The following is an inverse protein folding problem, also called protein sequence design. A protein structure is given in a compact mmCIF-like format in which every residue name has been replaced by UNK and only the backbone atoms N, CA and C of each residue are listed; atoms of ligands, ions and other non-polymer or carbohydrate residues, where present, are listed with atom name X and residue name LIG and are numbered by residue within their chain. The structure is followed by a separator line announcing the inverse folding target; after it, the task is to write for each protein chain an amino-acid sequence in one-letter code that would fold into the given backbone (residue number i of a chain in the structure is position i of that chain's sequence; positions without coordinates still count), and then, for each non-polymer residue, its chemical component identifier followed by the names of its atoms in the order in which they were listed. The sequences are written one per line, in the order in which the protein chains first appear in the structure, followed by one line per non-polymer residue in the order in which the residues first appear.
data_IF_736950535332
#
_entry.id   IF_736950535332
#
_cell.length_a   1.000
_cell.length_b   1.000
_cell.length_c   1.000
_cell.angle_alpha   90.00
_cell.angle_beta   90.00
_cell.angle_gamma   90.00
#
_symmetry.space_group_name_H-M   'P 1'
#
loop_
_entity.id
_entity.type
_entity.pdbx_description
1 polymer ?
#
# COMPACT_ATOMS: atom_id res chain seq x y z
N UNK A 1 8.60 8.49 73.60
CA UNK A 1 9.27 8.16 72.12
C UNK A 1 7.64 8.54 71.50
N UNK A 2 7.52 9.42 70.76
CA UNK A 2 6.45 9.96 70.15
C UNK A 2 5.53 9.92 69.30
N UNK A 3 4.92 11.04 69.00
CA UNK A 3 3.57 11.19 67.82
C UNK A 3 2.01 11.45 68.09
N UNK A 4 1.66 12.51 68.13
CA UNK A 4 0.47 13.23 67.72
C UNK A 4 0.29 13.18 66.31
N UNK A 5 -0.83 13.77 65.30
CA UNK A 5 -2.26 13.02 65.25
C UNK A 5 -2.54 13.12 63.78
N UNK A 6 -3.45 12.52 63.56
CA UNK A 6 -4.34 13.41 61.98
C UNK A 6 -5.71 12.15 62.15
N UNK A 7 -6.78 13.00 61.80
CA UNK A 7 -8.07 13.23 61.46
C UNK A 7 -8.78 12.71 60.77
N UNK A 8 -9.91 13.25 60.96
CA UNK A 8 -11.28 12.72 60.64
C UNK A 8 -11.25 13.05 59.28
N UNK A 9 -12.20 12.46 58.13
CA UNK A 9 -13.08 13.37 57.52
C UNK A 9 -14.89 12.54 57.39
N UNK A 10 -15.81 12.89 58.49
CA UNK A 10 -16.76 13.90 57.57
C UNK A 10 -17.82 13.69 56.51
N UNK A 11 -19.06 13.01 57.02
CA UNK A 11 -20.08 13.01 56.46
C UNK A 11 -20.41 14.22 55.50
N UNK A 12 -21.00 13.90 54.27
CA UNK A 12 -21.58 14.83 53.53
C UNK A 12 -22.45 14.42 52.59
N UNK A 13 -23.62 15.45 52.59
CA UNK A 13 -25.44 14.88 52.03
C UNK A 13 -25.09 15.05 50.55
N UNK A 14 -26.26 14.96 50.54
CA UNK A 14 -27.43 14.75 49.09
C UNK A 14 -27.38 15.67 48.06
N UNK A 15 -27.98 15.12 46.78
CA UNK A 15 -28.13 15.79 45.21
C UNK A 15 -28.98 17.06 45.27
N UNK A 16 -28.71 17.93 44.42
CA UNK A 16 -30.46 17.89 43.72
C UNK A 16 -30.14 17.36 42.21
N UNK A 17 -31.11 17.00 41.49
CA UNK A 17 -31.60 16.39 40.14
C UNK A 17 -32.23 17.96 39.68
N UNK A 18 -31.84 18.27 38.46
CA UNK A 18 -32.67 19.23 37.66
C UNK A 18 -33.17 18.18 36.37
N UNK A 19 -34.56 18.15 36.29
CA UNK A 19 -35.06 17.44 34.87
C UNK A 19 -35.47 18.39 34.13
N UNK A 20 -36.37 18.06 32.67
CA UNK A 20 -37.24 19.01 32.35
C UNK A 20 -36.33 18.87 30.82
N UNK A 21 -37.45 18.94 29.36
CA UNK A 21 -38.26 18.80 28.99
C UNK A 21 -38.86 18.42 27.68
N UNK A 22 -38.95 17.48 26.94
CA UNK A 22 -39.53 17.10 25.47
C UNK A 22 -40.48 18.73 25.06
N UNK A 23 -40.51 19.67 24.02
CA UNK A 23 -41.57 19.43 23.04
C UNK A 23 -41.24 19.40 21.59
N UNK A 24 -41.96 19.29 20.56
CA UNK A 24 -42.06 19.24 19.62
C UNK A 24 -42.83 20.65 18.87
N UNK A 25 -42.43 21.24 17.90
CA UNK A 25 -43.57 21.78 16.72
C UNK A 25 -43.21 21.79 15.56
N UNK A 26 -44.06 22.15 14.82
CA UNK A 26 -44.01 22.12 13.24
C UNK A 26 -43.79 23.23 12.71
N UNK A 27 -43.46 22.58 11.31
CA UNK A 27 -44.09 23.30 9.85
C UNK A 27 -43.07 24.27 9.55
N UNK A 28 -42.17 24.56 8.39
CA UNK A 28 -42.43 25.48 7.32
C UNK A 28 -42.20 24.91 6.00
N UNK A 29 -42.76 24.86 5.13
CA UNK A 29 -43.00 25.22 3.48
C UNK A 29 -42.58 26.49 3.16
N UNK A 30 -41.52 26.44 2.09
CA UNK A 30 -41.31 27.70 1.57
C UNK A 30 -40.95 27.07 0.36
N UNK A 31 -41.47 27.65 -0.61
CA UNK A 31 -41.40 27.48 -2.17
C UNK A 31 -40.61 28.42 -3.01
N UNK A 32 -40.61 27.76 -4.31
CA UNK A 32 -39.66 28.75 -5.36
C UNK A 32 -38.21 29.10 -5.09
N UNK A 33 -37.05 28.64 -6.37
CA UNK A 33 -37.50 29.11 -7.72
C UNK A 33 -36.31 28.28 -8.44
N UNK A 34 -36.96 27.86 -9.67
CA UNK A 34 -36.40 27.19 -10.70
C UNK A 34 -35.52 28.55 -11.78
N UNK A 35 -34.20 28.21 -11.71
CA UNK A 35 -33.03 28.71 -12.68
C UNK A 35 -32.31 27.62 -13.25
N UNK A 36 -32.89 27.71 -14.48
CA UNK A 36 -31.74 26.96 -15.60
C UNK A 36 -30.97 27.76 -15.85
N UNK A 37 -30.16 27.50 -16.15
CA UNK A 37 -29.22 28.19 -16.81
C UNK A 37 -27.44 27.06 -16.98
N UNK A 38 -27.76 26.69 -17.77
CA UNK A 38 -26.69 25.83 -19.03
C UNK A 38 -24.77 26.41 -18.26
N UNK A 39 -24.53 25.58 -18.43
CA UNK A 39 -22.55 25.96 -18.51
C UNK A 39 -22.00 24.56 -18.41
N UNK A 40 -21.82 24.29 -19.57
CA UNK A 40 -20.60 23.05 -19.59
C UNK A 40 -19.61 23.41 -19.54
N UNK A 41 -18.77 22.54 -18.82
CA UNK A 41 -17.74 22.45 -17.92
C UNK A 41 -17.12 20.98 -18.34
N UNK A 42 -16.52 20.51 -18.77
CA UNK A 42 -15.80 19.33 -19.35
C UNK A 42 -14.80 19.13 -17.92
N UNK A 43 -14.93 18.41 -17.05
CA UNK A 43 -14.51 17.53 -15.97
C UNK A 43 -15.15 16.30 -15.86
N UNK A 44 -14.60 15.60 -16.46
CA UNK A 44 -14.63 13.96 -16.25
C UNK A 44 -13.86 14.00 -14.93
N UNK A 45 -14.51 13.87 -13.45
CA UNK A 45 -13.76 13.30 -12.95
C UNK A 45 -14.57 11.66 -12.72
N UNK A 46 -13.64 11.01 -12.58
CA UNK A 46 -13.97 9.60 -12.46
C UNK A 46 -14.48 9.21 -11.14
N UNK A 47 -15.63 9.91 -10.88
CA UNK A 47 -16.22 9.71 -9.59
C UNK A 47 -15.73 7.40 -8.65
N UNK A 48 -14.85 7.22 -8.36
CA UNK A 48 -14.57 5.76 -7.93
C UNK A 48 -15.71 5.94 -6.82
N UNK A 49 -16.98 5.11 -6.42
CA UNK A 49 -17.74 5.19 -5.62
C UNK A 49 -17.45 3.92 -4.32
N UNK A 50 -16.25 4.60 -3.51
CA UNK A 50 -15.60 3.68 -2.47
C UNK A 50 -16.98 3.59 -1.36
N UNK A 51 -17.54 1.77 -1.97
CA UNK A 51 -18.78 1.86 -0.75
C UNK A 51 -18.20 0.20 0.33
N UNK A 52 -18.05 0.43 1.31
CA UNK A 52 -17.88 -0.65 2.65
C UNK A 52 -19.11 -0.62 4.04
N UNK A 53 -20.20 -1.14 3.67
CA UNK A 53 -20.36 -1.84 4.87
C UNK A 53 -21.20 -3.17 4.62
N UNK A 54 -20.53 -4.18 5.20
CA UNK A 54 -21.63 -5.18 5.46
C UNK A 54 -21.49 -6.77 4.55
N UNK A 55 -20.55 -7.09 3.88
CA UNK A 55 -20.58 -8.50 3.08
C UNK A 55 -20.08 -9.87 3.88
N UNK A 56 -21.23 -10.39 4.00
CA UNK A 56 -20.99 -12.10 4.55
C UNK A 56 -19.54 -12.39 3.61
N UNK A 57 -19.00 -13.24 4.93
CA UNK A 57 -17.77 -13.78 4.62
C UNK A 57 -18.33 -15.50 3.71
N UNK A 58 -17.81 -15.34 2.06
CA UNK A 58 -18.66 -15.84 1.30
C UNK A 58 -17.49 -16.72 0.62
N UNK A 59 -17.28 -18.15 0.34
CA UNK A 59 -16.28 -18.44 -0.16
C UNK A 59 -15.92 -18.01 -1.30
N UNK A 60 -14.73 -18.01 -2.41
CA UNK A 60 -14.17 -17.68 -3.47
C UNK A 60 -15.55 -17.19 -4.74
N UNK A 61 -15.49 -15.98 -4.94
CA UNK A 61 -16.00 -15.38 -6.32
C UNK A 61 -14.86 -14.27 -6.74
N UNK A 62 -14.99 -14.87 -8.30
CA UNK A 62 -14.32 -13.54 -8.97
C UNK A 62 -14.73 -11.78 -8.56
N UNK A 63 -16.04 -11.91 -8.41
CA UNK A 63 -16.26 -10.62 -8.02
C UNK A 63 -16.20 -10.35 -6.33
N UNK A 64 -15.80 -10.85 -5.41
CA UNK A 64 -14.79 -10.77 -4.57
C UNK A 64 -13.53 -10.28 -4.17
N UNK A 65 -12.96 -10.43 -4.97
CA UNK A 65 -11.37 -10.57 -5.44
C UNK A 65 -11.08 -8.82 -5.69
N UNK A 66 -12.08 -8.51 -5.26
CA UNK A 66 -11.82 -6.63 -5.81
C UNK A 66 -10.76 -6.17 -5.21
N UNK A 67 -9.49 -6.36 -5.51
CA UNK A 67 -8.27 -5.23 -5.78
C UNK A 67 -9.31 -4.12 -5.86
N UNK A 68 -9.06 -2.97 -4.84
CA UNK A 68 -10.04 -1.84 -4.90
C UNK A 68 -9.35 -1.17 -6.36
N UNK A 69 -8.83 -1.04 -6.77
CA UNK A 69 -8.02 -0.66 -7.98
C UNK A 69 -8.87 -1.46 -9.27
N UNK A 70 -9.32 -2.09 -9.45
CA UNK A 70 -10.59 -2.53 -10.67
C UNK A 70 -11.57 -1.59 -10.96
N UNK A 71 -11.08 -0.52 -11.83
CA UNK A 71 -11.79 0.74 -12.84
C UNK A 71 -12.48 -0.42 -13.78
N UNK A 72 -14.16 -0.51 -13.83
CA UNK A 72 -14.42 -1.44 -15.01
C UNK A 72 -14.61 0.00 -16.13
N UNK A 73 -14.36 0.63 -16.06
CA UNK A 73 -14.13 2.57 -17.18
C UNK A 73 -13.02 2.24 -17.86
N UNK A 74 -11.78 1.46 -17.72
CA UNK A 74 -10.62 1.12 -18.62
C UNK A 74 -11.01 -0.23 -18.92
N UNK A 75 -11.16 -0.57 -19.79
CA UNK A 75 -11.02 -1.69 -20.57
C UNK A 75 -10.01 -1.32 -22.26
N UNK A 76 -8.53 -1.08 -21.29
CA UNK A 76 -7.49 -0.89 -22.28
C UNK A 76 -6.92 -2.44 -22.63
N UNK A 77 -7.17 -2.38 -24.25
CA UNK A 77 -6.80 -3.98 -24.71
C UNK A 77 -5.22 -3.89 -24.52
N UNK A 78 -4.60 -5.06 -23.97
CA UNK A 78 -3.56 -5.52 -23.27
C UNK A 78 -2.84 -5.45 -24.36
N UNK A 79 -1.60 -4.48 -24.18
CA UNK A 79 -0.63 -4.03 -24.82
C UNK A 79 0.12 -5.37 -25.40
N UNK A 80 0.07 -5.71 -26.86
CA UNK A 80 0.97 -6.80 -27.63
C UNK A 80 2.65 -7.02 -27.57
N UNK A 81 3.08 -7.87 -26.89
CA UNK A 81 4.32 -7.74 -25.82
C UNK A 81 5.15 -7.63 -27.30
N UNK A 82 5.95 -6.47 -27.78
CA UNK A 82 6.62 -6.10 -28.52
C UNK A 82 7.98 -6.22 -27.80
N UNK A 83 8.75 -7.39 -27.82
CA UNK A 83 10.13 -7.54 -27.04
C UNK A 83 11.02 -6.32 -27.09
N UNK A 84 11.10 -5.63 -27.60
CA UNK A 84 12.01 -4.51 -28.19
C UNK A 84 11.29 -3.45 -27.27
N UNK A 85 10.28 -3.43 -26.65
CA UNK A 85 9.41 -2.58 -25.89
C UNK A 85 9.67 -2.57 -24.56
N UNK A 86 9.66 -4.09 -24.05
CA UNK A 86 10.36 -4.73 -22.77
C UNK A 86 11.57 -4.54 -22.64
N UNK A 87 12.48 -5.25 -23.76
CA UNK A 87 13.90 -4.25 -23.26
C UNK A 87 14.62 -3.24 -23.33
N UNK A 88 13.65 -2.50 -24.05
CA UNK A 88 14.02 -0.81 -23.96
C UNK A 88 13.44 0.00 -22.16
N UNK A 89 12.40 -0.44 -21.79
CA UNK A 89 12.01 -0.57 -20.43
C UNK A 89 12.86 -1.56 -19.44
N UNK A 90 13.74 -2.64 -19.67
CA UNK A 90 14.38 -2.92 -18.67
C UNK A 90 15.60 -2.20 -18.45
N UNK A 91 16.14 -1.74 -19.18
CA UNK A 91 17.36 -0.62 -19.94
C UNK A 91 17.23 0.01 -19.12
N UNK A 92 16.42 1.26 -19.32
CA UNK A 92 15.54 2.54 -18.93
C UNK A 92 15.77 1.96 -17.36
N UNK A 93 15.20 0.96 -16.64
CA UNK A 93 14.74 0.78 -15.36
C UNK A 93 16.03 0.77 -14.60
N UNK A 94 16.98 -0.27 -15.41
CA UNK A 94 18.62 -0.20 -14.99
C UNK A 94 19.09 0.52 -14.90
N UNK A 95 19.20 1.26 -15.62
CA UNK A 95 20.28 2.57 -15.64
C UNK A 95 19.39 3.48 -15.03
N UNK A 96 18.43 3.46 -14.45
CA UNK A 96 17.71 4.81 -13.38
C UNK A 96 17.95 4.58 -12.17
N UNK A 97 17.50 3.17 -12.10
CA UNK A 97 17.96 2.57 -10.16
C UNK A 97 19.38 2.97 -9.97
N UNK A 98 20.35 2.97 -11.03
CA UNK A 98 21.80 3.47 -10.61
C UNK A 98 22.57 1.84 -10.26
N UNK A 99 21.88 0.74 -10.93
CA UNK A 99 23.03 -0.06 -11.54
C UNK A 99 24.04 0.16 -12.58
N UNK A 100 25.05 0.36 -12.30
CA UNK A 100 26.06 0.60 -12.95
C UNK A 100 25.94 -0.42 -14.20
N UNK A 101 25.77 -0.45 -15.81
CA UNK A 101 26.20 -1.07 -16.85
C UNK A 101 27.49 -0.85 -16.93
N UNK A 102 28.11 -0.09 -15.96
CA UNK A 102 30.01 0.31 -16.24
C UNK A 102 30.30 0.43 -14.88
N UNK A 103 31.75 0.16 -15.31
CA UNK A 103 32.71 0.39 -13.50
C UNK A 103 32.16 1.99 -12.93
N UNK A 104 33.03 1.52 -11.32
CA UNK A 104 32.74 2.89 -10.62
C UNK A 104 33.91 4.06 -10.98
N UNK A 105 33.06 5.03 -10.96
CA UNK A 105 33.47 6.58 -10.90
C UNK A 105 34.15 6.82 -9.29
N UNK A 106 35.15 7.83 -8.90
CA UNK A 106 35.69 8.08 -8.22
C UNK A 106 34.93 8.35 -6.87
N UNK A 107 35.17 8.12 -5.39
CA UNK A 107 34.01 8.44 -4.33
C UNK A 107 34.54 9.70 -4.25
N UNK A 108 33.36 10.72 -4.23
CA UNK A 108 33.18 11.80 -3.58
C UNK A 108 32.64 10.83 -2.07
N UNK A 109 32.96 12.10 -0.99
CA UNK A 109 32.94 11.71 0.42
C UNK A 109 31.22 11.07 0.97
N UNK A 110 30.90 9.59 0.46
CA UNK A 110 29.62 9.36 0.66
C UNK A 110 29.41 9.26 2.15
N UNK A 111 28.42 10.19 2.51
CA UNK A 111 27.40 9.98 3.67
C UNK A 111 27.62 8.30 3.62
N UNK A 112 27.68 7.77 4.92
CA UNK A 112 27.63 6.64 5.30
C UNK A 112 26.33 5.99 5.31
N UNK A 113 26.30 4.84 4.35
CA UNK A 113 24.89 4.40 3.98
C UNK A 113 24.33 3.98 4.96
N UNK A 114 22.62 3.45 5.07
CA UNK A 114 22.19 2.88 5.93
C UNK A 114 22.32 1.10 6.10
N UNK A 115 22.45 0.73 7.29
CA UNK A 115 22.93 -1.08 7.29
C UNK A 115 21.35 -1.71 7.22
N UNK A 116 21.26 -2.42 7.17
CA UNK A 116 19.87 -3.56 7.08
C UNK A 116 19.39 -3.71 8.46
N UNK A 117 20.32 -3.82 9.30
CA UNK A 117 19.48 -3.41 10.88
C UNK A 117 18.77 -1.78 11.03
N UNK A 118 19.17 -1.19 9.74
CA UNK A 118 18.44 0.52 10.02
C UNK A 118 17.09 0.54 9.12
N UNK A 119 16.98 -0.68 8.29
CA UNK A 119 15.80 -0.21 6.57
C UNK A 119 15.07 -0.81 7.13
N UNK A 120 13.98 -0.60 6.57
CA UNK A 120 12.08 -1.67 6.59
C UNK A 120 12.01 -1.56 5.33
N UNK A 121 11.40 -2.19 4.43
CA UNK A 121 11.20 -2.51 3.38
C UNK A 121 9.55 -2.68 3.88
N UNK A 122 8.84 -2.42 2.78
CA UNK A 122 7.42 -2.51 2.62
C UNK A 122 7.27 -2.79 1.40
N UNK A 123 6.52 -3.97 1.07
CA UNK A 123 6.22 -4.58 -0.11
C UNK A 123 4.45 -4.37 -0.16
N UNK A 124 3.55 -3.98 -1.20
CA UNK A 124 2.38 -4.26 -1.80
C UNK A 124 2.45 -5.60 -2.30
N UNK A 125 1.22 -6.36 -2.49
CA UNK A 125 1.14 -7.55 -3.03
C UNK A 125 0.67 -7.51 -4.19
N UNK A 126 -0.87 -6.92 -4.38
CA UNK A 126 -2.03 -6.76 -5.34
C UNK A 126 -1.27 -5.92 -6.21
N UNK A 127 -0.98 -6.76 -7.78
CA UNK A 127 -0.04 -5.81 -9.43
C UNK A 127 1.12 -5.65 -8.64
N UNK A 128 1.91 -5.63 -7.91
CA UNK A 128 3.24 -5.73 -6.96
C UNK A 128 3.73 -6.92 -6.75
N UNK A 129 3.80 -7.69 -5.90
CA UNK A 129 4.17 -9.04 -6.09
C UNK A 129 3.47 -9.91 -6.80
N UNK A 130 2.43 -10.07 -7.17
CA UNK A 130 1.34 -10.85 -7.34
C UNK A 130 0.58 -9.87 -8.62
N UNK A 131 0.39 -10.57 -10.69
CA UNK A 131 -0.30 -9.24 -11.16
C UNK A 131 -1.65 -9.98 -11.10
N UNK A 132 -2.62 -9.27 -10.32
CA UNK A 132 -3.66 -9.87 -9.98
C UNK A 132 -4.71 -9.49 -11.03
N UNK A 133 -4.96 -7.70 -11.46
CA UNK A 133 -5.67 -7.52 -12.87
C UNK A 133 -5.37 -8.46 -13.99
N UNK A 134 -3.94 -8.86 -14.30
CA UNK A 134 -4.00 -9.82 -15.65
C UNK A 134 -4.22 -11.58 -15.23
N UNK A 135 -3.91 -12.25 -14.00
CA UNK A 135 -4.35 -13.63 -13.94
C UNK A 135 -5.62 -13.00 -13.52
N UNK A 136 -6.76 -12.27 -13.04
CA UNK A 136 -8.41 -12.12 -13.01
C UNK A 136 -9.02 -12.32 -14.64
N UNK A 137 -7.91 -11.23 -15.03
CA UNK A 137 -8.27 -11.02 -16.67
C UNK A 137 -8.48 -12.35 -17.82
N UNK A 138 -7.40 -13.18 -17.49
CA UNK A 138 -6.95 -14.69 -18.28
C UNK A 138 -8.16 -15.72 -17.40
N UNK A 139 -8.11 -15.60 -16.27
CA UNK A 139 -9.55 -16.32 -15.76
C UNK A 139 -10.97 -15.98 -16.29
N UNK A 140 -11.25 -14.39 -16.33
CA UNK A 140 -12.73 -14.19 -16.28
C UNK A 140 -13.02 -14.81 -18.24
N UNK A 141 -11.70 -14.43 -19.12
CA UNK A 141 -11.95 -14.55 -20.15
C UNK A 141 -11.81 -16.16 -20.63
N UNK A 142 -11.79 -16.84 -20.06
CA UNK A 142 -11.54 -18.32 -20.11
C UNK A 142 -10.48 -18.43 -21.28
N UNK A 143 -9.46 -17.78 -21.58
CA UNK A 143 -8.50 -17.79 -22.97
C UNK A 143 -7.58 -18.74 -22.13
N UNK A 144 -7.39 -19.66 -23.36
CA UNK A 144 -7.03 -20.85 -22.68
C UNK A 144 -5.54 -20.66 -22.28
N UNK A 145 -5.68 -20.76 -20.98
CA UNK A 145 -4.59 -21.21 -19.91
C UNK A 145 -3.22 -21.75 -20.54
N UNK A 146 -2.66 -21.06 -21.15
CA UNK A 146 -1.57 -21.70 -22.34
C UNK A 146 -0.57 -22.25 -21.41
N UNK A 147 0.02 -23.46 -21.65
CA UNK A 147 1.45 -23.71 -21.11
C UNK A 147 2.12 -22.95 -20.82
N UNK A 148 2.31 -21.87 -21.53
CA UNK A 148 3.41 -20.95 -21.75
C UNK A 148 2.87 -19.58 -20.40
N UNK A 149 1.43 -19.61 -19.91
CA UNK A 149 1.15 -18.65 -19.11
C UNK A 149 1.53 -19.32 -17.84
N UNK A 150 1.10 -20.24 -17.63
CA UNK A 150 1.85 -21.11 -16.36
C UNK A 150 3.06 -20.94 -16.29
N UNK A 151 3.71 -21.52 -17.27
CA UNK A 151 5.29 -21.27 -17.21
C UNK A 151 5.97 -20.19 -17.03
N UNK A 152 4.80 -19.04 -17.51
CA UNK A 152 5.26 -17.41 -17.06
C UNK A 152 5.21 -17.20 -15.38
N UNK A 153 4.02 -17.65 -15.35
CA UNK A 153 4.01 -17.73 -13.46
C UNK A 153 4.96 -18.34 -12.71
N UNK A 154 5.32 -19.26 -13.20
CA UNK A 154 6.15 -20.48 -12.57
C UNK A 154 7.24 -19.92 -12.80
N UNK A 155 7.93 -19.01 -13.60
CA UNK A 155 9.29 -17.88 -13.38
C UNK A 155 9.28 -17.09 -12.39
N UNK A 156 7.97 -15.84 -12.57
CA UNK A 156 7.72 -15.06 -11.39
C UNK A 156 7.39 -15.64 -10.43
N UNK A 157 7.36 -16.87 -10.07
CA UNK A 157 7.26 -17.28 -8.92
C UNK A 157 8.39 -17.41 -8.23
N UNK A 158 9.64 -17.95 -9.16
CA UNK A 158 11.11 -17.62 -8.55
C UNK A 158 11.86 -16.39 -8.34
N UNK A 159 11.22 -15.50 -9.02
CA UNK A 159 11.21 -14.08 -9.21
C UNK A 159 11.14 -13.67 -7.48
N UNK A 160 9.83 -13.76 -6.96
CA UNK A 160 9.13 -13.19 -6.37
C UNK A 160 10.03 -13.52 -5.17
N UNK A 161 10.57 -15.19 -4.68
CA UNK A 161 11.48 -15.69 -3.82
C UNK A 161 12.85 -15.03 -4.06
N UNK A 162 13.01 -14.77 -4.51
CA UNK A 162 14.58 -13.64 -4.85
C UNK A 162 14.55 -13.03 -4.58
N UNK A 163 13.19 -12.03 -4.92
CA UNK A 163 13.16 -10.85 -4.48
C UNK A 163 13.05 -10.49 -2.71
N UNK A 164 12.01 -11.19 -2.13
CA UNK A 164 11.83 -11.52 -0.90
C UNK A 164 13.05 -11.82 -0.54
N UNK A 165 13.88 -13.08 -0.60
CA UNK A 165 15.19 -13.17 0.00
C UNK A 165 16.11 -12.07 -0.20
N UNK A 166 16.15 -11.58 -1.55
CA UNK A 166 17.30 -10.41 -1.52
C UNK A 166 17.11 -9.26 -0.44
N UNK A 167 15.38 -8.58 -0.31
CA UNK A 167 14.97 -7.79 0.58
C UNK A 167 15.02 -7.88 2.10
N UNK A 168 15.70 -9.45 2.52
CA UNK A 168 15.77 -9.31 4.00
C UNK A 168 17.24 -9.28 4.59
N UNK A 169 17.89 -9.82 3.05
CA UNK A 169 19.18 -9.57 3.30
C UNK A 169 19.72 -8.18 3.08
N UNK A 170 18.83 -7.01 3.01
CA UNK A 170 18.74 -5.62 2.79
C UNK A 170 18.26 -4.74 4.17
N UNK A 171 17.26 -5.83 4.48
CA UNK A 171 16.71 -4.97 5.27
C UNK A 171 15.25 -5.47 6.59
N UNK A 172 14.52 -5.07 7.38
CA UNK A 172 13.29 -6.00 7.65
C UNK A 172 12.02 -5.73 6.74
N UNK A 173 11.62 -7.01 6.07
CA UNK A 173 10.95 -6.50 5.38
C UNK A 173 9.17 -6.59 6.19
N UNK A 174 8.15 -6.14 5.05
CA UNK A 174 6.78 -6.49 5.62
C UNK A 174 5.61 -6.37 4.11
N UNK A 175 5.15 -7.43 3.79
CA UNK A 175 3.76 -7.07 3.57
C UNK A 175 2.96 -6.11 3.77
N UNK A 176 2.03 -5.57 3.13
CA UNK A 176 1.04 -4.31 3.24
C UNK A 176 0.25 -4.31 2.25
N UNK A 177 -0.88 -5.18 2.47
CA UNK A 177 -2.05 -5.37 1.11
C UNK A 177 -3.65 -4.43 1.73
N UNK A 178 -4.03 -3.70 0.86
CA UNK A 178 -5.43 -3.95 0.64
C UNK A 178 -6.39 -4.56 0.78
N UNK A 179 -6.08 -6.27 0.38
CA UNK A 179 -6.64 -6.97 -0.43
C UNK A 179 -7.55 -7.74 1.24
N UNK A 180 -8.57 -8.54 1.20
CA UNK A 180 -9.12 -9.41 2.28
C UNK A 180 -8.30 -10.57 2.45
N UNK A 181 -8.51 -11.36 4.11
CA UNK A 181 -8.26 -12.50 3.74
C UNK A 181 -8.82 -13.29 3.20
N UNK A 182 -8.93 -14.37 3.06
CA UNK A 182 -7.15 -14.93 2.60
C UNK A 182 -6.59 -14.78 1.54
N UNK A 183 -6.76 -13.96 0.75
CA UNK A 183 -6.18 -13.60 -0.86
C UNK A 183 -5.01 -13.85 -1.01
N UNK A 184 -4.14 -13.03 0.06
CA UNK A 184 -2.80 -13.75 -0.56
C UNK A 184 -2.40 -15.23 -0.33
N UNK A 185 -3.27 -15.51 0.30
CA UNK A 185 -2.81 -17.25 0.21
C UNK A 185 -3.40 -18.21 -0.34
N UNK A 186 -4.70 -17.87 -0.88
CA UNK A 186 -5.21 -18.53 -1.97
C UNK A 186 -4.72 -18.08 -3.24
N UNK A 187 -4.60 -16.99 -3.45
CA UNK A 187 -4.11 -16.49 -4.94
C UNK A 187 -2.28 -17.14 -5.18
N UNK A 188 -1.67 -17.13 -4.47
CA UNK A 188 -0.31 -17.66 -4.32
C UNK A 188 -0.77 -19.10 -4.60
N UNK A 189 -1.52 -19.71 -3.43
CA UNK A 189 -1.59 -21.61 -3.83
C UNK A 189 -2.36 -22.29 -5.35
N UNK A 190 -3.62 -20.83 -5.66
CA UNK A 190 -3.94 -20.90 -7.21
C UNK A 190 -2.99 -20.76 -8.59
N UNK A 191 -2.11 -20.00 -8.27
CA UNK A 191 -1.58 -18.87 -9.71
C UNK A 191 0.41 -19.67 -9.87
N UNK A 192 0.73 -19.14 -8.02
CA UNK A 192 1.73 -19.70 -7.81
C UNK A 192 2.30 -21.06 -6.84
N UNK A 193 1.72 -22.23 -7.03
CA UNK A 193 2.12 -23.33 -6.28
C UNK A 193 2.84 -23.73 -5.04
N UNK A 194 4.05 -23.10 -6.03
CA UNK A 194 5.23 -23.66 -5.79
C UNK A 194 5.98 -22.68 -5.08
N UNK A 195 5.42 -21.46 -4.96
CA UNK A 195 6.12 -20.58 -3.61
C UNK A 195 5.72 -20.55 -2.52
N UNK A 196 4.94 -21.53 -2.36
CA UNK A 196 4.20 -21.71 -0.85
C UNK A 196 4.60 -20.66 -0.05
N UNK A 197 3.60 -19.33 -0.35
CA UNK A 197 3.89 -18.20 0.61
C UNK A 197 3.75 -18.20 2.02
N UNK A 198 2.88 -19.17 2.70
CA UNK A 198 2.96 -18.57 4.12
C UNK A 198 4.27 -19.60 4.89
N UNK A 199 5.01 -20.88 4.04
CA UNK A 199 5.65 -21.26 4.40
C UNK A 199 7.05 -19.83 3.95
N UNK A 200 7.29 -19.58 3.08
CA UNK A 200 8.29 -18.64 2.66
C UNK A 200 8.29 -17.36 3.91
N UNK A 201 6.99 -16.47 4.13
CA UNK A 201 6.61 -15.86 4.38
C UNK A 201 6.99 -15.59 6.55
N UNK A 202 6.77 -16.77 6.53
CA UNK A 202 7.31 -17.65 7.99
C UNK A 202 9.04 -18.02 8.03
N UNK A 203 9.73 -18.18 7.52
CA UNK A 203 10.92 -18.74 6.99
C UNK A 203 11.65 -17.13 7.03
N UNK A 204 11.15 -16.41 6.38
CA UNK A 204 11.93 -14.76 6.18
C UNK A 204 11.18 -14.04 7.27
N UNK A 205 10.62 -14.70 7.84
CA UNK A 205 10.35 -14.01 9.49
C UNK A 205 9.07 -12.23 8.68
N UNK A 206 8.48 -12.73 7.49
CA UNK A 206 8.15 -11.56 7.23
C UNK A 206 6.18 -11.42 7.38
N UNK A 207 6.31 -10.33 8.29
CA UNK A 207 4.86 -9.79 9.03
C UNK A 207 3.93 -9.64 7.50
N UNK A 208 3.05 -10.38 7.07
CA UNK A 208 1.44 -9.67 6.66
C UNK A 208 0.88 -9.08 7.25
N UNK A 209 0.23 -7.50 6.64
CA UNK A 209 -1.16 -6.97 7.28
C UNK A 209 -2.34 -6.55 5.75
N UNK A 210 -3.16 -6.62 6.19
CA UNK A 210 -4.23 -6.69 5.62
C UNK A 210 -4.93 -5.35 6.18
N UNK A 211 -4.72 -4.25 5.23
CA UNK A 211 -4.59 -3.16 5.73
C UNK A 211 -6.30 -2.76 5.80
N UNK A 212 -7.37 -3.42 5.14
CA UNK A 212 -8.32 -3.12 6.04
C UNK A 212 -8.87 -3.34 7.29
N UNK A 213 -8.36 -4.27 8.09
CA UNK A 213 -8.35 -4.89 9.05
C UNK A 213 -7.83 -3.66 10.14
N UNK A 214 -6.85 -2.52 9.66
CA UNK A 214 -6.04 -1.64 10.82
C UNK A 214 -7.10 -0.60 10.92
N UNK A 215 -8.58 -0.10 10.10
CA UNK A 215 -9.32 1.10 10.38
C UNK A 215 -9.98 0.72 10.67
N UNK A 216 -10.71 1.24 12.11
CA UNK A 216 -12.19 1.09 12.76
C UNK A 216 -12.85 1.63 12.05
N UNK A 217 -14.38 0.78 11.94
CA UNK A 217 -15.47 1.26 11.03
C UNK A 217 -16.15 2.50 11.66
N UNK A 218 -15.68 3.29 12.35
CA UNK A 218 -16.37 4.39 12.15
C UNK A 218 -15.49 5.53 11.99
N UNK A 219 -14.04 5.39 11.90
CA UNK A 219 -12.98 6.41 10.90
C UNK A 219 -13.26 6.03 9.18
N UNK A 220 -13.64 5.32 8.96
CA UNK A 220 -14.26 4.79 7.10
C UNK A 220 -16.03 5.15 7.37
N UNK A 221 -16.44 6.27 8.11
CA UNK A 221 -17.54 6.66 7.96
C UNK A 221 -17.77 8.40 8.91
N UNK A 222 -17.71 9.43 7.95
CA UNK A 222 -18.24 10.56 8.72
C UNK A 222 -19.31 10.35 9.51
N UNK A 223 -20.10 11.34 10.70
CA UNK A 223 -21.32 11.16 11.25
C UNK A 223 -22.24 11.18 9.62
N UNK A 224 -21.73 11.94 9.23
CA UNK A 224 -22.64 12.55 7.48
C UNK A 224 -22.60 11.39 6.54
N UNK A 225 -21.46 10.45 6.68
CA UNK A 225 -20.87 9.56 5.43
C UNK A 225 -20.80 10.31 4.29
N UNK A 226 -20.07 11.19 4.56
CA UNK A 226 -18.95 12.21 3.34
C UNK A 226 -17.53 12.36 4.37
N UNK A 227 -16.55 11.55 3.56
CA UNK A 227 -15.44 11.58 3.86
C UNK A 227 -14.97 13.26 3.58
N UNK A 228 -14.08 13.91 5.05
CA UNK A 228 -13.32 15.03 4.62
C UNK A 228 -12.91 15.30 3.05
N UNK A 229 -13.37 16.50 2.00
CA UNK A 229 -12.80 16.40 1.00
C UNK A 229 -10.91 16.29 1.08
N UNK A 230 -11.08 15.36 -0.01
CA UNK A 230 -9.33 15.16 0.19
C UNK A 230 -8.90 13.87 0.79
N UNK A 231 -9.48 12.92 1.60
CA UNK A 231 -9.10 12.30 2.58
C UNK A 231 -9.71 10.89 1.82
N UNK A 232 -8.16 9.93 1.37
CA UNK A 232 -8.64 8.75 0.61
C UNK A 232 -8.82 7.83 1.74
N UNK A 233 -10.25 6.98 1.58
CA UNK A 233 -10.11 5.88 3.18
C UNK A 233 -9.19 4.68 2.91
N UNK A 234 -8.77 4.02 1.50
CA UNK A 234 -7.06 3.55 1.07
C UNK A 234 -6.48 3.92 1.83
N UNK A 235 -5.78 5.14 1.23
CA UNK A 235 -3.82 5.30 2.08
C UNK A 235 -4.20 5.83 3.56
N UNK A 236 -5.85 6.13 4.11
CA UNK A 236 -5.43 6.11 5.74
C UNK A 236 -5.49 4.34 5.80
N UNK A 237 -5.96 3.80 5.53
CA UNK A 237 -5.88 1.92 6.03
C UNK A 237 -4.15 1.66 5.72
N UNK A 238 -3.77 2.20 4.58
CA UNK A 238 -2.12 1.76 4.58
C UNK A 238 -1.45 2.34 5.77
N UNK A 239 -1.69 3.93 5.75
CA UNK A 239 -1.21 4.63 6.51
C UNK A 239 -0.95 3.62 8.30
N UNK A 240 -2.17 3.76 8.54
CA UNK A 240 -2.47 2.81 9.89
C UNK A 240 -2.30 1.73 10.06
N UNK A 241 -1.62 0.51 8.81
CA UNK A 241 -1.14 -0.76 8.52
C UNK A 241 0.45 -0.51 8.73
N UNK A 242 0.80 0.70 7.53
CA UNK A 242 2.46 0.92 7.83
C UNK A 242 2.89 0.99 9.36
N UNK A 243 1.91 2.05 9.49
CA UNK A 243 2.55 2.54 11.14
C UNK A 243 2.28 1.16 12.27
N UNK A 244 1.68 0.12 11.56
CA UNK A 244 1.87 -0.75 12.63
C UNK A 244 2.82 -1.70 12.62
N UNK A 245 3.21 -2.08 11.30
CA UNK A 245 4.32 -2.63 10.59
C UNK A 245 5.41 -2.13 11.17
N UNK A 246 5.60 -0.64 10.92
CA UNK A 246 6.88 -0.41 11.43
C UNK A 246 6.98 -0.09 13.05
N UNK A 247 6.20 0.39 14.00
CA UNK A 247 6.14 -0.41 15.44
C UNK A 247 7.00 -1.67 15.33
N UNK A 248 6.15 -2.66 14.39
CA UNK A 248 6.96 -3.97 14.76
C UNK A 248 8.00 -4.29 14.20
N UNK A 249 8.65 -3.72 13.44
CA UNK A 249 9.73 -3.80 12.43
C UNK A 249 10.84 -3.06 13.30
N UNK A 250 10.80 -1.97 13.74
CA UNK A 250 12.07 -1.10 14.78
C UNK A 250 12.05 -1.13 16.19
N UNK A 251 10.59 -1.50 16.80
CA UNK A 251 10.21 -1.53 18.43
C UNK A 251 10.56 -0.31 18.81
N UNK A 252 11.28 -0.47 19.76
CA UNK A 252 11.73 0.80 20.43
C UNK A 252 12.83 1.52 20.00
N UNK A 253 13.00 1.13 18.96
CA UNK A 253 14.59 1.94 18.02
C UNK A 253 13.67 3.26 17.21
N UNK A 254 14.51 4.33 16.96
CA UNK A 254 13.98 5.20 16.06
C UNK A 254 14.02 4.69 14.74
N UNK A 255 12.76 4.62 13.96
CA UNK A 255 12.90 4.95 12.28
C UNK A 255 13.61 5.31 11.48
N UNK A 256 14.92 4.93 10.86
CA UNK A 256 16.00 5.18 9.94
C UNK A 256 15.98 5.47 9.11
N UNK A 257 15.24 4.73 7.97
CA UNK A 257 14.94 4.27 6.44
C UNK A 257 14.14 3.27 6.22
N UNK A 258 13.10 4.19 5.54
CA UNK A 258 11.71 3.44 4.91
C UNK A 258 12.08 3.34 4.17
N UNK A 259 11.35 2.05 2.97
CA UNK A 259 11.27 1.95 1.79
C UNK A 259 10.29 1.47 1.37
N UNK A 260 9.15 2.13 0.68
CA UNK A 260 8.08 1.44 0.50
C UNK A 260 7.91 1.19 -1.23
N UNK A 261 7.39 -0.12 -1.19
CA UNK A 261 7.33 -0.48 -3.38
C UNK A 261 6.00 -1.02 -3.46
N UNK A 262 5.49 -0.36 -4.51
CA UNK A 262 3.54 -0.92 -4.69
C UNK A 262 3.52 -0.35 -5.89
N UNK A 263 2.68 -0.77 -6.80
CA UNK A 263 2.27 -0.03 -8.04
C UNK A 263 1.63 0.78 -7.70
N UNK A 264 0.48 1.44 -6.36
CA UNK A 264 -0.47 2.17 -6.54
C UNK A 264 0.33 3.60 -5.97
N UNK A 265 -0.51 4.64 -6.19
CA UNK A 265 0.11 5.98 -5.45
C UNK A 265 -0.37 6.16 -3.96
N UNK A 266 -1.07 4.79 -3.48
CA UNK A 266 -2.12 4.75 -2.11
C UNK A 266 -0.74 4.29 -1.00
N UNK A 267 0.26 3.48 -1.56
CA UNK A 267 1.25 2.64 -0.34
C UNK A 267 2.32 4.45 -1.01
N UNK A 268 2.65 4.94 -1.62
CA UNK A 268 3.38 6.15 -1.45
C UNK A 268 3.00 6.97 -0.82
N UNK A 269 1.70 7.59 -1.12
CA UNK A 269 1.23 8.42 -0.31
C UNK A 269 1.30 8.39 0.99
N UNK A 270 0.36 7.20 1.95
CA UNK A 270 0.41 6.58 2.70
C UNK A 270 1.95 6.49 3.62
N UNK A 271 2.45 6.13 3.11
CA UNK A 271 3.96 6.10 3.88
C UNK A 271 4.60 8.02 3.83
N UNK A 272 4.46 8.11 2.78
CA UNK A 272 4.53 9.87 2.84
C UNK A 272 4.08 10.57 3.96
N UNK A 273 2.64 10.29 3.99
CA UNK A 273 1.99 11.36 5.24
C UNK A 273 2.28 10.77 6.43
N UNK A 274 2.31 9.39 6.45
CA UNK A 274 2.92 8.86 8.09
C UNK A 274 4.56 9.43 8.74
N UNK A 275 5.44 8.93 7.31
CA UNK A 275 6.90 9.80 7.87
C UNK A 275 6.57 11.38 8.14
N UNK A 276 6.26 12.03 7.37
CA UNK A 276 5.31 13.19 8.15
C UNK A 276 4.68 14.31 9.16
N UNK A 277 3.64 12.92 9.28
CA UNK A 277 3.20 13.21 10.49
C UNK A 277 4.09 12.67 12.04
N UNK A 278 5.14 11.97 11.75
CA UNK A 278 6.09 10.79 12.97
C UNK A 278 7.59 11.92 12.85
N UNK A 279 7.82 12.21 11.72
CA UNK A 279 9.07 13.57 11.65
C UNK A 279 8.94 14.68 11.87
N UNK A 280 9.23 15.53 13.46
CA UNK A 280 9.33 16.77 12.67
C UNK A 280 10.55 16.96 12.53
N UNK A 281 10.29 18.53 12.03
CA UNK A 281 11.50 18.77 11.54
C UNK A 281 13.06 18.25 11.60
N UNK A 282 13.17 18.01 12.99
CA UNK A 282 14.59 18.10 13.20
C UNK A 282 15.21 16.02 12.95
N UNK A 283 14.03 15.29 12.68
CA UNK A 283 14.44 13.86 12.46
C UNK A 283 15.36 13.34 11.39
N UNK A 284 16.75 12.34 11.23
CA UNK A 284 17.56 12.16 10.53
C UNK A 284 16.67 10.70 10.31
N UNK A 285 15.53 10.80 9.95
CA UNK A 285 14.99 9.30 9.31
C UNK A 285 14.77 9.64 7.57
N UNK A 286 15.36 8.75 6.82
CA UNK A 286 14.61 8.65 5.30
C UNK A 286 13.16 7.93 5.15
N UNK A 287 13.04 8.69 4.27
CA UNK A 287 11.59 7.86 3.06
C UNK A 287 11.75 7.79 1.72
N UNK A 288 11.63 6.48 1.47
CA UNK A 288 12.10 6.20 0.21
C UNK A 288 10.23 5.27 -0.78
N UNK A 289 9.87 5.60 -1.81
CA UNK A 289 9.42 5.23 -2.37
C UNK A 289 9.27 4.53 -4.01
N UNK A 290 9.08 3.82 -3.92
CA UNK A 290 8.91 3.36 -5.44
C UNK A 290 7.12 3.01 -6.39
N UNK A 291 7.19 3.41 -6.70
CA UNK A 291 5.61 3.18 -7.51
C UNK A 291 6.18 2.62 -8.69
N UNK A 292 6.01 0.92 -8.69
CA UNK A 292 6.05 0.63 -9.76
C UNK A 292 4.54 0.27 -11.36
N UNK A 293 4.63 0.47 -12.29
CA UNK A 293 3.54 -0.16 -13.21
C UNK A 293 2.12 -0.37 -12.69
N UNK A 294 1.17 0.30 -12.80
CA UNK A 294 0.07 -0.14 -12.57
C UNK A 294 -0.99 -1.34 -13.70
N UNK A 295 -1.41 -2.04 -13.37
CA UNK A 295 -1.48 -3.18 -14.06
C UNK A 295 -0.77 -3.92 -14.99
N UNK A 296 0.34 -4.21 -14.29
CA UNK A 296 0.86 -5.00 -15.30
C UNK A 296 0.63 -5.92 -16.08
N UNK A 297 1.36 -6.40 -17.16
CA UNK A 297 1.25 -7.85 -17.43
C UNK A 297 2.69 -8.67 -16.84
N UNK A 298 2.60 -9.86 -17.21
CA UNK A 298 3.07 -10.82 -16.50
C UNK A 298 4.57 -10.56 -16.46
N UNK A 299 4.94 -10.82 -17.76
CA UNK A 299 6.07 -10.28 -18.28
C UNK A 299 6.82 -8.74 -18.16
N UNK A 300 6.27 -7.57 -17.85
CA UNK A 300 6.03 -6.42 -16.99
C UNK A 300 6.67 -6.74 -15.60
N UNK A 301 5.60 -7.24 -14.57
CA UNK A 301 6.00 -7.51 -13.62
C UNK A 301 7.30 -8.42 -13.42
N UNK A 302 7.45 -9.44 -14.07
CA UNK A 302 8.27 -10.27 -13.58
C UNK A 302 9.97 -9.61 -14.14
N UNK A 303 9.73 -8.30 -14.83
CA UNK A 303 10.93 -7.48 -15.23
C UNK A 303 11.01 -6.65 -14.15
N UNK A 304 10.21 -5.44 -14.18
CA UNK A 304 10.26 -5.08 -12.45
C UNK A 304 10.97 -5.67 -11.60
N UNK A 305 10.30 -6.73 -10.79
CA UNK A 305 10.70 -7.46 -9.76
C UNK A 305 12.05 -8.17 -10.34
N UNK A 306 13.13 -8.47 -11.48
CA UNK A 306 13.98 -8.78 -11.53
C UNK A 306 15.23 -7.63 -11.28
N UNK A 307 14.15 -6.71 -11.70
CA UNK A 307 15.67 -5.21 -11.91
C UNK A 307 15.63 -4.51 -10.29
N UNK A 308 14.30 -4.47 -9.91
CA UNK A 308 14.28 -3.63 -8.20
C UNK A 308 15.11 -4.93 -7.27
N UNK A 309 14.67 -6.28 -7.48
CA UNK A 309 16.35 -7.33 -6.60
C UNK A 309 17.40 -6.63 -6.81
N UNK A 310 17.45 -6.33 -8.09
CA UNK A 310 19.10 -6.09 -8.43
C UNK A 310 19.49 -4.73 -7.51
N UNK A 311 19.15 -4.32 -7.90
CA UNK A 311 18.40 -2.18 -7.16
C UNK A 311 18.85 -2.22 -6.20
N UNK A 312 18.14 -3.21 -5.43
CA UNK A 312 17.53 -3.17 -3.76
C UNK A 312 18.82 -2.84 -2.82
N UNK A 313 19.74 -3.36 -3.28
CA UNK A 313 20.88 -3.10 -1.84
C UNK A 313 21.17 -1.79 -2.21
N UNK A 314 21.61 -1.08 -3.34
CA UNK A 314 21.67 0.07 -3.54
C UNK A 314 20.35 0.80 -2.52
N UNK A 315 19.05 0.94 -3.47
CA UNK A 315 18.30 1.63 -2.70
C UNK A 315 18.03 1.38 -1.60
N UNK A 316 18.28 0.39 -0.58
CA UNK A 316 18.47 -0.06 1.06
C UNK A 316 19.33 0.80 1.39
N UNK A 317 20.48 0.78 0.66
CA UNK A 317 22.02 1.66 1.51
C UNK A 317 21.42 3.30 1.10
N UNK A 318 21.62 4.15 0.18
CA UNK A 318 21.17 4.95 0.10
C UNK A 318 21.10 6.18 1.52
N UNK A 319 21.64 6.88 1.63
CA UNK A 319 21.71 7.72 2.59
C UNK A 319 20.27 9.33 2.04
N UNK A 320 19.80 9.28 1.16
CA UNK A 320 18.56 10.23 0.09
C UNK A 320 17.74 9.46 0.37
N UNK A 321 16.52 10.80 0.46
CA UNK A 321 15.66 9.91 0.42
C UNK A 321 15.25 10.57 -0.86
N UNK A 322 14.57 9.54 -1.88
CA UNK A 322 14.00 9.49 -3.48
C UNK A 322 12.35 9.24 -3.02
N UNK A 323 11.39 9.72 -4.64
CA UNK A 323 10.30 9.17 -4.97
C UNK A 323 10.44 9.19 -6.03
N UNK A 324 10.42 7.38 -7.00
CA UNK A 324 10.01 7.63 -8.09
C UNK A 324 9.20 6.54 -8.23
N UNK A 325 9.05 6.59 -9.59
CA UNK A 325 7.71 6.29 -10.20
C UNK A 325 7.70 5.52 -11.71
N UNK A 326 7.42 4.28 -11.73
CA UNK A 326 7.82 3.75 -13.22
C UNK A 326 5.94 3.77 -14.04
N UNK A 327 6.03 4.27 -15.00
CA UNK A 327 4.78 4.79 -16.45
C UNK A 327 5.05 3.98 -17.54
N UNK A 328 4.58 3.90 -18.22
CA UNK A 328 4.45 3.28 -19.44
C UNK A 328 5.83 3.95 -20.10
N UNK A 329 6.15 5.21 -20.26
CA UNK A 329 7.38 5.67 -20.45
C UNK A 329 8.83 5.60 -20.24
N UNK A 330 8.75 4.69 -18.61
CA UNK A 330 9.71 5.11 -18.03
C UNK A 330 9.70 5.12 -16.17
N UNK A 331 10.86 5.55 -15.50
CA UNK A 331 10.98 6.14 -14.84
C UNK A 331 10.72 7.42 -14.49
N UNK A 332 9.96 8.26 -13.87
CA UNK A 332 9.44 9.53 -13.16
C UNK A 332 9.53 9.65 -11.55
N UNK A 333 10.78 10.43 -11.72
CA UNK A 333 10.72 11.01 -9.90
C UNK A 333 12.02 12.45 -10.01
N UNK A 334 12.13 12.68 -8.34
CA UNK A 334 13.07 13.94 -8.32
C UNK A 334 13.82 12.90 -7.32
#
# INVERSE_FOLDING_TARGET
MPGLPAVAPSVKPDKPEVAIGVARSEGSVRHRRSIDSGMESSDDEERISYSFPGERIARFSPSFAGSPYRDPAKESKAPESDEKGLFSFASKLFEMLGVPLSQPEAPKVEAKGFTPSETAIIFDWDDTLFPTWHALEVKEHRLPGDKAFHDSLDQLTNTVRDLLTQARSCGRVAIVTLSRRPWVAESAAEFMPRLNIEALLDELQIPLIYSRECVKKHHMRSPDGEFEEGVCPLTMAKEQAMKKVLKRLYGKNPWKNVLSIGDSVTEKDAITELHWAIMGEDAKSCCKTLKMLHNPTLAQLQMELTVIKDALPNMAKRAEDFTWAVDEQGLIGA
#
